data_IF_839480328926
#
_entry.id   IF_839480328926
#
_cell.length_a   1.000
_cell.length_b   1.000
_cell.length_c   1.000
_cell.angle_alpha   90.00
_cell.angle_beta   90.00
_cell.angle_gamma   90.00
#
_symmetry.space_group_name_H-M   'P 1'
#
loop_
_entity.id
_entity.type
_entity.pdbx_description
1 polymer ?
#
# COMPACT_ATOMS: atom_id res chain seq x y z
N UNK A 1 1.76 8.90 -14.35
CA UNK A 1 1.80 7.09 -14.15
C UNK A 1 1.66 6.76 -12.78
N UNK A 2 0.63 6.41 -12.06
CA UNK A 2 1.05 5.97 -10.60
C UNK A 2 0.78 4.46 -10.59
N UNK A 3 2.28 3.90 -10.24
CA UNK A 3 2.43 2.60 -10.23
C UNK A 3 1.90 2.24 -8.58
N UNK A 4 1.04 1.21 -8.40
CA UNK A 4 0.86 0.56 -7.22
C UNK A 4 2.19 0.26 -6.22
N UNK A 5 2.18 0.62 -5.23
CA UNK A 5 3.10 0.40 -4.30
C UNK A 5 2.61 0.68 -2.70
N UNK A 6 3.31 -0.58 -1.59
CA UNK A 6 2.69 -0.94 -0.74
C UNK A 6 3.97 -1.68 -0.37
N UNK A 7 3.04 -3.03 0.72
CA UNK A 7 4.01 -4.12 1.08
C UNK A 7 3.26 -5.84 0.73
N UNK A 8 3.86 -6.89 0.79
CA UNK A 8 3.17 -8.26 0.59
C UNK A 8 3.24 -8.81 1.57
N UNK A 9 2.60 -9.94 2.44
CA UNK A 9 3.14 -10.62 3.15
C UNK A 9 4.01 -11.51 2.38
N UNK A 10 4.60 -12.38 3.03
CA UNK A 10 5.51 -13.75 2.41
C UNK A 10 4.97 -14.78 2.28
N UNK A 11 3.55 -15.40 3.55
CA UNK A 11 3.27 -16.68 4.01
C UNK A 11 1.92 -16.45 2.89
N UNK A 12 1.34 -16.02 1.92
CA UNK A 12 0.22 -15.72 1.52
C UNK A 12 0.33 -15.84 0.11
N UNK A 13 -1.06 -16.71 0.10
CA UNK A 13 -1.30 -17.67 -1.50
C UNK A 13 -1.20 -16.94 -2.61
N UNK A 14 0.03 -16.52 -3.26
CA UNK A 14 -0.52 -15.47 -4.59
C UNK A 14 -1.03 -16.44 -5.99
N UNK A 15 -2.68 -16.46 -5.41
CA UNK A 15 -3.55 -16.67 -6.52
C UNK A 15 -4.50 -16.12 -6.98
N UNK A 16 -4.40 -15.85 -8.17
CA UNK A 16 -5.93 -15.09 -9.15
C UNK A 16 -5.60 -13.19 -8.48
N UNK A 17 -6.21 -12.42 -9.22
CA UNK A 17 -5.77 -11.26 -8.90
C UNK A 17 -6.03 -10.51 -7.43
N UNK A 18 -6.62 -10.96 -6.53
CA UNK A 18 -7.05 -11.02 -4.95
C UNK A 18 -5.36 -11.42 -4.10
N UNK A 19 -4.66 -10.70 -3.63
CA UNK A 19 -3.82 -11.20 -3.31
C UNK A 19 -4.23 -11.09 -1.69
N UNK A 20 -4.60 -11.95 -0.82
CA UNK A 20 -4.85 -11.42 0.43
C UNK A 20 -3.44 -11.24 1.53
N UNK A 21 -3.19 -10.11 1.48
CA UNK A 21 -1.85 -9.74 2.14
C UNK A 21 -1.26 -8.74 1.62
N UNK A 22 -1.44 -8.64 0.57
CA UNK A 22 -1.21 -6.91 -0.22
C UNK A 22 -1.70 -6.15 0.65
N UNK A 23 -0.85 -4.73 1.13
CA UNK A 23 -1.26 -3.82 1.52
C UNK A 23 -0.89 -2.54 0.41
N UNK A 24 -1.95 -1.71 -0.49
CA UNK A 24 -1.17 -0.66 -1.34
C UNK A 24 -1.52 0.21 -1.41
N UNK A 25 -1.22 1.42 -1.89
CA UNK A 25 -1.81 2.38 -2.85
C UNK A 25 -1.76 2.52 -4.67
N UNK A 26 -2.86 2.64 -4.83
CA UNK A 26 -2.68 2.45 -6.34
C UNK A 26 -3.64 3.48 -7.20
N UNK A 27 -3.24 4.04 -8.13
CA UNK A 27 -4.08 4.62 -8.88
C UNK A 27 -4.92 3.42 -9.42
N UNK A 28 -6.93 4.08 -9.12
CA UNK A 28 -7.84 3.66 -10.46
C UNK A 28 -8.56 4.79 -10.46
N UNK A 29 -8.98 4.78 -11.69
CA UNK A 29 -10.28 5.38 -12.56
C UNK A 29 -9.66 6.55 -11.89
N UNK A 30 -8.60 7.10 -12.34
CA UNK A 30 -8.18 8.73 -12.34
C UNK A 30 -7.50 9.02 -10.25
N UNK A 31 -8.13 8.19 -9.61
CA UNK A 31 -7.94 8.51 -8.48
C UNK A 31 -6.85 7.67 -7.34
N UNK A 32 -6.28 8.14 -6.63
CA UNK A 32 -5.31 7.61 -5.53
C UNK A 32 -6.65 6.39 -4.47
N UNK A 33 -6.00 5.40 -4.05
CA UNK A 33 -6.74 4.41 -3.51
C UNK A 33 -5.97 3.59 -2.55
N UNK A 34 -6.24 3.82 -1.04
CA UNK A 34 -5.62 2.55 0.04
C UNK A 34 -6.03 1.39 -0.34
N UNK A 35 -5.80 0.29 -1.00
CA UNK A 35 -6.50 -0.77 -0.56
C UNK A 35 -5.39 -2.04 -0.15
N UNK A 36 -6.52 -3.29 0.82
CA UNK A 36 -5.97 -4.86 0.78
C UNK A 36 -7.01 -5.18 0.86
N UNK A 37 -6.75 -6.34 -0.07
CA UNK A 37 -8.00 -7.58 0.27
C UNK A 37 -8.25 -8.34 0.94
N UNK A 38 -9.32 -8.91 1.30
CA UNK A 38 -10.55 -8.50 0.61
C UNK A 38 -11.19 -7.74 1.13
N UNK A 39 -11.04 -6.42 2.10
CA UNK A 39 -11.96 -5.51 2.70
C UNK A 39 -11.82 -4.09 2.64
N UNK A 40 -10.65 -3.69 2.41
CA UNK A 40 -10.31 -2.00 2.80
C UNK A 40 -9.81 -2.01 0.91
N UNK A 41 -10.73 -0.25 0.86
CA UNK A 41 -10.83 -0.01 -0.25
C UNK A 41 -11.19 1.72 0.52
N UNK A 42 -10.23 2.65 0.21
CA UNK A 42 -10.39 4.01 1.13
C UNK A 42 -9.97 4.93 0.16
N UNK A 43 -10.67 5.94 -0.43
CA UNK A 43 -9.94 7.16 -1.12
C UNK A 43 -9.48 7.89 -0.37
N UNK A 44 -8.34 7.94 -1.40
CA UNK A 44 -7.08 8.80 -1.02
C UNK A 44 -7.21 10.71 -1.53
N UNK A 45 -7.59 11.57 -0.14
CA UNK A 45 -7.69 13.35 -0.74
C UNK A 45 -6.43 13.70 -1.19
N UNK A 46 -5.86 12.99 -2.28
CA UNK A 46 -4.20 13.24 -2.94
C UNK A 46 -4.79 13.51 -4.06
N UNK A 47 -4.12 14.55 -5.36
CA UNK A 47 -4.63 14.65 -6.34
C UNK A 47 -3.37 13.49 -7.15
N UNK A 48 -2.07 14.42 -6.70
CA UNK A 48 -0.63 13.64 -7.31
C UNK A 48 -0.08 12.81 -5.42
N UNK A 49 1.00 11.54 -6.56
CA UNK A 49 1.89 11.41 -5.05
C UNK A 49 3.38 10.93 -6.36
N UNK A 50 4.23 11.89 -6.13
CA UNK A 50 5.80 11.66 -7.03
C UNK A 50 6.26 11.40 -5.93
N UNK A 51 6.43 11.28 -4.59
CA UNK A 51 7.33 10.63 -4.00
C UNK A 51 6.53 9.90 -2.57
N UNK A 52 6.81 8.91 -1.94
CA UNK A 52 6.17 8.19 -1.09
C UNK A 52 6.91 8.32 -0.01
N UNK A 53 7.06 8.01 1.22
CA UNK A 53 7.88 7.34 2.18
C UNK A 53 6.79 6.16 3.08
N UNK A 54 6.97 5.16 2.91
CA UNK A 54 6.41 3.63 3.44
C UNK A 54 6.96 3.53 5.04
N UNK A 55 6.59 3.35 5.90
CA UNK A 55 6.77 3.16 6.89
C UNK A 55 6.10 1.89 7.60
N UNK A 56 6.50 1.10 8.01
CA UNK A 56 6.32 -0.01 8.24
C UNK A 56 6.58 -0.32 10.02
N UNK A 57 5.61 -0.34 10.81
CA UNK A 57 5.81 -0.51 12.54
C UNK A 57 5.13 -1.43 12.78
N UNK A 58 5.76 -2.88 12.80
CA UNK A 58 5.74 -4.08 13.71
C UNK A 58 5.19 -3.85 15.06
N UNK A 59 5.47 -3.20 16.00
CA UNK A 59 5.00 -3.10 17.47
C UNK A 59 3.93 -2.71 17.27
N UNK A 60 3.54 -1.28 16.66
CA UNK A 60 2.03 -0.50 16.76
C UNK A 60 1.43 -1.05 15.46
N UNK A 61 1.76 -2.29 15.04
CA UNK A 61 0.94 -2.83 13.83
C UNK A 61 0.02 -1.56 12.76
N UNK A 62 1.03 -1.04 12.38
CA UNK A 62 1.01 0.34 11.06
C UNK A 62 1.61 0.01 10.25
N UNK A 63 1.02 0.19 9.37
CA UNK A 63 1.70 0.73 7.85
C UNK A 63 1.30 2.23 7.42
N UNK A 64 1.99 2.86 7.35
CA UNK A 64 1.86 4.29 7.52
C UNK A 64 2.67 5.16 5.49
N UNK A 65 2.26 5.02 5.22
CA UNK A 65 2.68 6.00 4.13
C UNK A 65 2.18 7.52 3.87
N UNK A 66 3.59 8.50 3.73
CA UNK A 66 3.34 9.48 3.65
C UNK A 66 4.12 10.47 2.54
N UNK A 67 3.79 11.60 2.38
CA UNK A 67 3.92 12.47 0.97
C UNK A 67 5.58 12.63 1.91
N UNK A 68 6.43 12.42 0.92
CA UNK A 68 7.97 12.50 1.16
C UNK A 68 8.37 13.92 1.48
N UNK A 69 8.05 14.78 0.59
CA UNK A 69 8.26 15.95 0.37
C UNK A 69 7.61 17.03 1.34
N UNK A 70 6.11 16.63 2.02
CA UNK A 70 6.14 17.54 3.00
C UNK A 70 5.43 16.49 4.07
N UNK A 71 6.18 15.66 4.48
CA UNK A 71 5.76 14.65 5.60
C UNK A 71 4.50 14.34 6.19
N UNK A 72 3.71 14.53 5.28
CA UNK A 72 2.15 14.77 5.32
C UNK A 72 1.71 13.29 5.67
N UNK A 73 0.91 13.05 6.40
CA UNK A 73 0.59 11.50 6.32
C UNK A 73 -0.40 11.26 4.97
N UNK A 74 -0.67 10.21 4.49
CA UNK A 74 -1.29 9.99 3.31
C UNK A 74 -2.60 9.24 3.80
N UNK A 75 -1.94 8.00 4.57
CA UNK A 75 -2.77 6.58 5.17
C UNK A 75 -2.10 5.88 5.47
N UNK A 76 -2.89 5.32 6.53
CA UNK A 76 -2.53 4.02 7.63
C UNK A 76 -3.21 3.22 7.47
N UNK A 77 -2.27 1.94 7.61
CA UNK A 77 -3.37 0.21 8.10
C UNK A 77 -3.01 0.04 8.90
N UNK A 78 -4.16 -0.23 9.83
CA UNK A 78 -3.55 -1.22 11.32
C UNK A 78 -3.93 -2.41 11.36
N UNK A 79 -2.98 -3.34 10.66
CA UNK A 79 -2.61 -4.58 10.52
C UNK A 79 -1.76 -5.74 11.49
N UNK A 80 -2.61 -6.51 12.69
CA UNK A 80 -1.31 -7.23 12.72
C UNK A 80 -0.53 -8.15 11.66
N UNK A 81 0.07 -7.80 11.47
CA UNK A 81 1.81 -8.43 10.43
C UNK A 81 2.07 -9.57 10.70
N UNK A 82 1.56 -10.76 10.64
CA UNK A 82 2.18 -12.17 11.08
C UNK A 82 3.69 -12.71 10.19
N UNK A 83 4.31 -12.45 10.55
CA UNK A 83 5.77 -12.68 9.75
C UNK A 83 6.10 -11.78 8.97
N UNK A 84 6.96 -12.50 7.80
CA UNK A 84 7.79 -11.34 7.11
C UNK A 84 6.95 -10.68 5.96
N UNK A 85 7.35 -9.46 5.65
CA UNK A 85 6.71 -8.72 4.73
C UNK A 85 7.81 -8.26 3.66
N UNK A 86 7.45 -7.73 2.55
CA UNK A 86 8.50 -7.50 1.54
C UNK A 86 7.83 -6.05 0.61
N UNK A 87 8.51 -4.90 0.36
CA UNK A 87 8.35 -4.31 -0.43
C UNK A 87 7.36 -4.50 -1.85
N UNK A 88 6.15 -4.37 -1.90
CA UNK A 88 5.34 -4.17 -3.30
C UNK A 88 5.93 -3.16 -4.54
N UNK A 89 5.86 -3.31 -5.37
CA UNK A 89 6.72 -1.98 -6.45
C UNK A 89 6.12 -3.08 -7.69
N UNK A 90 5.11 -2.34 -8.11
CA UNK A 90 4.57 -2.70 -9.61
C UNK A 90 4.83 -2.08 -10.60
N UNK A 91 6.07 -1.92 -11.15
CA UNK A 91 6.54 -1.56 -12.44
C UNK A 91 5.27 -2.44 -13.57
N UNK A 92 4.35 -1.58 -14.24
CA UNK A 92 3.95 -2.58 -14.94
C UNK A 92 4.86 -3.80 -16.27
N UNK A 93 4.59 -4.53 -16.68
CA UNK A 93 5.42 -5.15 -17.26
C UNK A 93 5.43 -4.11 -18.78
N UNK A 94 6.13 -4.18 -19.39
CA UNK A 94 6.17 -4.07 -20.99
C UNK A 94 5.48 -4.97 -21.84
#
# INVERSE_FOLDING_TARGET
>A
HGEPLGVLQESVQRKGDLWPGLWRIQLCDGKHKAMSPPRTSALLPVKTLQRITVNLDLNKKKLSFFNADTSEPIYTFIHSFTGRVFPYIWAGAE
#
